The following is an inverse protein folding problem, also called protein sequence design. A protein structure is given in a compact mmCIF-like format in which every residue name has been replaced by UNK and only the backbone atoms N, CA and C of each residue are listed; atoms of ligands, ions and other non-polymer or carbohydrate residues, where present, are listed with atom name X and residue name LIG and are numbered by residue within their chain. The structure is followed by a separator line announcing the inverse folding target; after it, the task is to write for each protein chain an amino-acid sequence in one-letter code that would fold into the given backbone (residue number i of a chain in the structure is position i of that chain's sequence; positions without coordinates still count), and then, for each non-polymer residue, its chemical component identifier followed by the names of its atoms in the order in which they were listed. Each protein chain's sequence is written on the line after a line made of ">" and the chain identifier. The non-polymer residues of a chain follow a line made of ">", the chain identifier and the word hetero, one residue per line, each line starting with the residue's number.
data_IF_496534869259
#
_entry.id   IF_496534869259
#
_cell.length_a   1.000
_cell.length_b   1.000
_cell.length_c   1.000
_cell.angle_alpha   90.00
_cell.angle_beta   90.00
_cell.angle_gamma   90.00
#
_symmetry.space_group_name_H-M   'P 1'
#
loop_
_entity.id
_entity.type
_entity.pdbx_description
1 polymer ?
#
# COMPACT_ATOMS: atom_id res chain seq x y z
N UNK A 1 10.12 -4.15 1.53
CA UNK A 1 9.57 -5.19 2.08
C UNK A 1 8.85 -6.07 0.46
N UNK A 2 9.47 -7.40 0.55
CA UNK A 2 9.11 -8.26 -0.88
C UNK A 2 7.66 -9.04 -0.62
N UNK A 3 8.06 -9.64 0.32
CA UNK A 3 6.55 -11.10 0.45
C UNK A 3 5.28 -10.20 0.32
N UNK A 4 5.41 -9.19 1.24
CA UNK A 4 3.80 -8.51 0.87
C UNK A 4 3.72 -8.03 -0.22
N UNK A 5 4.68 -7.27 -0.86
CA UNK A 5 4.45 -6.90 -2.38
C UNK A 5 3.70 -8.13 -3.58
N UNK A 6 4.33 -9.55 -2.69
CA UNK A 6 3.71 -10.33 -4.18
C UNK A 6 2.62 -10.74 -3.10
N UNK A 7 1.72 -11.00 -1.71
CA UNK A 7 0.72 -11.47 -0.97
C UNK A 7 -0.31 -10.24 -2.11
N UNK A 8 -0.13 -8.67 -1.77
CA UNK A 8 -0.78 -8.02 -2.53
C UNK A 8 -1.07 -8.31 -3.91
N UNK A 9 -0.30 -8.24 -4.80
CA UNK A 9 -0.60 -8.89 -6.20
C UNK A 9 -1.41 -10.37 -6.64
N UNK A 10 -0.93 -11.75 -5.54
CA UNK A 10 -1.83 -12.48 -5.49
C UNK A 10 -3.00 -12.50 -5.11
N UNK A 11 -3.34 -11.86 -4.15
CA UNK A 11 -4.71 -11.11 -3.35
C UNK A 11 -5.87 -10.55 -4.64
N UNK A 12 -4.98 -9.39 -5.25
CA UNK A 12 -5.77 -8.92 -6.38
C UNK A 12 -6.38 -9.56 -7.60
N UNK A 13 -4.98 -10.84 -7.65
CA UNK A 13 -5.27 -11.38 -9.05
C UNK A 13 -6.27 -12.83 -8.45
N UNK A 14 -6.32 -13.20 -7.04
CA UNK A 14 -7.73 -13.91 -6.54
C UNK A 14 -8.98 -13.66 -7.33
N UNK A 15 -9.29 -12.30 -5.97
CA UNK A 15 -10.64 -11.58 -6.38
C UNK A 15 -10.99 -11.10 -7.86
N UNK A 16 -10.22 -10.66 -8.42
CA UNK A 16 -10.30 -10.34 -9.69
C UNK A 16 -11.07 -12.01 -10.97
N UNK A 17 -10.18 -12.76 -10.63
CA UNK A 17 -10.31 -14.37 -11.40
C UNK A 17 -11.82 -14.85 -10.26
N UNK A 18 -12.43 -14.26 -9.16
CA UNK A 18 -13.58 -14.54 -8.67
C UNK A 18 -14.62 -13.69 -9.18
N UNK A 19 -14.36 -12.53 -9.61
CA UNK A 19 -15.57 -11.74 -10.41
C UNK A 19 -16.06 -10.71 -9.42
N UNK A 20 -14.92 -10.13 -8.33
CA UNK A 20 -15.55 -9.45 -6.92
C UNK A 20 -15.25 -8.16 -7.91
N UNK A 21 -16.42 -7.46 -7.27
CA UNK A 21 -16.10 -5.84 -7.83
C UNK A 21 -16.48 -5.18 -6.58
N UNK A 22 -15.54 -3.59 -6.12
CA UNK A 22 -15.20 -3.20 -4.99
C UNK A 22 -15.81 -1.54 -5.44
N UNK A 23 -16.74 -0.72 -4.54
CA UNK A 23 -17.05 0.02 -4.10
C UNK A 23 -15.92 0.97 -4.56
N UNK A 24 -14.62 0.71 -4.01
CA UNK A 24 -13.34 1.74 -3.68
C UNK A 24 -12.39 1.00 -5.50
N UNK A 25 -11.46 1.68 -5.96
CA UNK A 25 -10.58 1.43 -6.68
C UNK A 25 -9.52 0.70 -5.53
N UNK A 26 -8.36 -0.58 -5.88
CA UNK A 26 -7.54 -0.61 -5.07
C UNK A 26 -5.80 -0.33 -6.26
N UNK A 27 -5.39 0.45 -5.63
CA UNK A 27 -3.87 1.12 -6.64
C UNK A 27 -2.97 -0.08 -5.50
N UNK A 28 -2.05 -1.06 -6.33
CA UNK A 28 -0.86 -1.00 -5.74
C UNK A 28 0.27 -0.54 -6.28
N UNK A 29 1.08 0.30 -5.87
CA UNK A 29 2.24 0.88 -5.40
C UNK A 29 3.41 0.21 -4.99
N UNK A 30 4.34 0.67 -6.05
CA UNK A 30 5.72 0.05 -5.78
C UNK A 30 6.49 0.97 -5.38
N UNK A 31 7.51 1.43 -5.01
CA UNK A 31 8.28 2.91 -4.86
C UNK A 31 9.63 1.77 -4.87
N UNK A 32 10.65 3.06 -5.28
CA UNK A 32 11.79 3.05 -4.67
C UNK A 32 12.68 4.02 -3.47
N UNK A 33 13.53 3.44 -2.86
CA UNK A 33 14.17 4.03 -2.27
C UNK A 33 13.82 3.76 -0.40
N UNK A 34 12.78 3.52 0.00
CA UNK A 34 12.15 3.15 0.93
C UNK A 34 13.36 2.85 2.06
N UNK A 35 14.25 2.02 1.82
CA UNK A 35 15.19 1.31 3.07
C UNK A 35 16.24 2.09 2.89
N UNK A 36 16.20 3.25 2.27
CA UNK A 36 17.51 4.87 2.49
C UNK A 36 16.65 5.97 3.20
N UNK A 37 15.36 5.77 2.93
CA UNK A 37 14.50 7.15 4.04
C UNK A 37 13.61 7.62 2.62
N UNK A 38 13.58 7.00 1.55
CA UNK A 38 12.68 7.24 0.36
C UNK A 38 12.56 8.78 0.31
N UNK A 39 13.38 9.96 0.29
CA UNK A 39 13.61 10.87 -0.29
C UNK A 39 13.59 11.14 -1.81
N UNK A 40 13.95 10.16 -2.51
CA UNK A 40 13.32 10.09 -4.24
C UNK A 40 12.56 9.13 -4.35
N UNK A 41 11.40 8.11 -3.71
CA UNK A 41 10.56 7.20 -4.10
C UNK A 41 9.46 7.87 -3.59
N UNK A 42 9.01 7.40 -2.31
CA UNK A 42 7.47 8.03 -2.26
C UNK A 42 7.94 9.32 -1.45
N UNK A 43 8.38 10.05 -1.27
CA UNK A 43 8.65 11.26 -0.99
C UNK A 43 8.48 12.68 -2.03
N UNK A 44 8.76 11.92 -2.93
CA UNK A 44 8.53 12.73 -4.36
C UNK A 44 7.56 12.33 -5.07
N UNK A 45 6.73 11.34 -4.94
CA UNK A 45 5.35 10.47 -5.71
C UNK A 45 4.21 11.19 -5.03
N UNK A 46 4.91 11.85 -3.74
CA UNK A 46 3.59 12.02 -3.23
C UNK A 46 3.20 13.50 -3.47
N UNK A 47 4.14 14.13 -4.04
CA UNK A 47 4.25 15.90 -4.98
C UNK A 47 3.47 16.04 -5.96
N UNK A 48 3.20 14.66 -6.87
CA UNK A 48 3.37 14.78 -7.86
C UNK A 48 1.58 14.77 -8.59
N UNK A 49 1.19 15.10 -9.75
CA UNK A 49 -0.49 15.18 -9.81
C UNK A 49 -1.05 13.51 -10.14
N UNK A 50 -0.05 12.63 -10.54
CA UNK A 50 -0.84 11.16 -10.71
C UNK A 50 -0.78 10.85 -9.60
N UNK A 51 -0.34 11.39 -8.02
CA UNK A 51 -0.44 10.69 -6.47
C UNK A 51 -1.69 11.44 -6.38
N UNK A 52 -1.93 12.62 -6.58
CA UNK A 52 -2.88 13.59 -6.38
C UNK A 52 -4.32 12.70 -7.31
N UNK A 53 -4.15 12.38 -8.50
CA UNK A 53 -5.49 11.50 -9.07
C UNK A 53 -6.03 10.47 -8.63
N UNK A 54 -5.15 9.69 -7.39
CA UNK A 54 -5.14 8.35 -6.59
C UNK A 54 -6.07 8.58 -5.66
N UNK A 55 -6.75 9.87 -5.46
CA UNK A 55 -7.64 10.24 -4.23
C UNK A 55 -7.37 9.46 -3.28
N UNK A 56 -6.21 9.14 -2.59
CA UNK A 56 -6.01 8.25 -1.39
C UNK A 56 -7.11 8.22 0.10
N UNK A 57 -7.52 7.59 0.51
CA UNK A 57 -8.26 7.39 1.56
C UNK A 57 -7.83 6.97 2.44
N UNK A 58 -7.13 5.67 2.30
CA UNK A 58 -6.17 4.86 3.13
C UNK A 58 -5.03 4.27 2.54
N UNK A 59 -4.22 3.68 3.53
CA UNK A 59 -3.08 3.16 2.96
C UNK A 59 -2.74 1.82 3.63
N UNK A 60 -2.00 1.04 3.27
CA UNK A 60 -1.41 -0.13 3.78
C UNK A 60 0.49 0.03 3.30
N UNK A 61 0.93 -0.60 4.58
CA UNK A 61 2.63 -0.77 4.31
C UNK A 61 3.31 -1.28 5.32
N UNK A 62 4.41 -1.74 5.29
CA UNK A 62 5.32 -2.87 5.77
C UNK A 62 4.67 -2.91 7.50
N UNK A 63 4.82 -4.23 7.93
CA UNK A 63 4.68 -4.91 9.29
C UNK A 63 6.09 -4.94 9.47
N UNK A 64 5.72 -5.86 10.71
CA UNK A 64 6.88 -6.48 11.49
C UNK A 64 6.70 -7.90 11.54
N UNK A 65 7.46 -8.82 11.67
CA UNK A 65 7.16 -10.12 12.11
C UNK A 65 7.25 -10.39 13.79
N UNK A 66 6.63 -11.68 13.94
CA UNK A 66 5.76 -11.65 15.65
C UNK A 66 6.67 -13.66 15.33
N UNK A 67 7.23 -13.35 16.55
CA UNK A 67 7.49 -15.11 16.63
C UNK A 67 6.69 -15.62 17.51
N UNK A 68 5.52 -14.84 17.92
CA UNK A 68 3.81 -15.81 18.74
C UNK A 68 2.84 -15.63 17.27
N UNK A 69 2.14 -15.99 17.59
CA UNK A 69 0.50 -16.36 17.08
C UNK A 69 -0.21 -15.04 16.68
N UNK A 70 0.29 -14.15 17.19
CA UNK A 70 -0.52 -12.70 16.63
C UNK A 70 0.00 -12.32 15.93
N UNK A 71 -0.58 -11.20 15.13
CA UNK A 71 -0.28 -10.24 13.78
C UNK A 71 0.07 -8.78 14.88
N UNK A 72 1.62 -8.68 14.32
CA UNK A 72 1.68 -7.20 15.29
C UNK A 72 1.21 -5.95 13.64
N UNK A 73 0.33 -4.91 14.57
CA UNK A 73 -0.21 -3.89 13.42
C UNK A 73 -0.05 -2.66 13.89
N UNK A 74 0.87 -1.51 13.11
CA UNK A 74 1.50 -0.49 13.45
C UNK A 74 0.25 0.29 12.63
N UNK A 75 -0.85 1.10 13.24
CA UNK A 75 -1.22 2.23 12.83
C UNK A 75 -0.67 3.57 12.76
N UNK A 76 -0.98 4.41 12.24
CA UNK A 76 -0.58 6.00 12.20
C UNK A 76 -2.41 6.83 12.02
N UNK A 77 -2.14 8.06 12.63
CA UNK A 77 -3.06 8.29 12.64
C UNK A 77 -2.90 9.53 10.90
N UNK A 78 -2.22 9.45 10.36
CA UNK A 78 -1.11 10.35 9.26
C UNK A 78 -0.69 9.39 8.43
N UNK A 79 -0.93 9.68 7.47
CA UNK A 79 -0.34 8.65 6.15
C UNK A 79 1.23 8.81 6.28
N UNK A 80 2.00 7.70 6.15
CA UNK A 80 3.41 7.71 6.30
C UNK A 80 4.24 6.68 5.52
N UNK A 81 4.32 7.19 4.35
CA UNK A 81 4.41 5.68 2.87
C UNK A 81 3.65 4.72 2.73
N UNK A 82 3.43 4.20 1.75
CA UNK A 82 2.39 3.67 0.98
C UNK A 82 2.90 2.77 0.52
N UNK A 83 2.69 1.44 0.09
CA UNK A 83 2.52 0.01 -0.92
C UNK A 83 0.77 -0.06 -1.44
N UNK A 84 0.10 0.19 -0.96
CA UNK A 84 -1.85 -0.03 -0.86
C UNK A 84 -2.09 1.45 -0.88
N UNK A 85 -2.96 1.93 -1.92
CA UNK A 85 -4.24 2.78 -1.56
C UNK A 85 -5.44 2.38 -1.76
N UNK A 86 -6.25 2.45 -1.06
CA UNK A 86 -7.79 2.66 -1.37
C UNK A 86 -8.45 4.22 -1.52
N UNK A 87 -9.14 3.93 -2.94
CA UNK A 87 -9.84 5.42 -2.22
C UNK A 87 -10.45 6.13 -2.19
N UNK A 88 -10.42 7.47 -1.38
CA UNK A 88 -11.35 7.92 -0.36
C UNK A 88 -12.71 8.44 -2.02
N UNK A 89 -13.83 8.14 -1.18
CA UNK A 89 -15.04 8.74 -2.09
C UNK A 89 -15.54 10.08 -1.56
#
# INVERSE_FOLDING_TARGET
>A
MKSVGIQYMEAVRNLKARGEKFLRNIHVVFVPDEEIGGHHGMQEFLKTPEFRALNVGFALDEGLANEGSAFKVRGYPRLSCVDFVLPCS
#
